data_IF_989468527319
#
_entry.id   IF_989468527319
#
_cell.length_a   1.000
_cell.length_b   1.000
_cell.length_c   1.000
_cell.angle_alpha   90.00
_cell.angle_beta   90.00
_cell.angle_gamma   90.00
#
_symmetry.space_group_name_H-M   'P 1'
#
loop_
_entity.id
_entity.type
_entity.pdbx_description
1 polymer ?
#
# COMPACT_ATOMS: atom_id res chain seq x y z
N UNK A 1 -17.54 -8.88 -12.53
CA UNK A 1 -17.11 -8.32 -13.84
C UNK A 1 -17.19 -9.43 -14.58
N UNK A 2 -17.20 -9.29 -15.92
CA UNK A 2 -16.87 -10.40 -17.32
C UNK A 2 -16.01 -10.69 -17.50
N UNK A 3 -15.76 -11.60 -17.96
CA UNK A 3 -14.16 -12.49 -18.53
C UNK A 3 -13.45 -11.81 -19.37
N UNK A 4 -14.39 -10.88 -20.71
CA UNK A 4 -14.04 -9.59 -21.40
C UNK A 4 -13.23 -8.43 -20.55
N UNK A 5 -13.84 -8.46 -19.06
CA UNK A 5 -13.61 -6.84 -18.88
C UNK A 5 -11.99 -7.75 -17.85
N UNK A 6 -11.99 -9.22 -16.94
CA UNK A 6 -10.76 -9.61 -16.57
C UNK A 6 -9.84 -9.71 -17.32
N UNK A 7 -9.91 -10.25 -18.59
CA UNK A 7 -8.82 -9.96 -20.20
C UNK A 7 -8.12 -9.01 -19.87
N UNK A 8 -8.84 -7.85 -20.20
CA UNK A 8 -8.39 -6.83 -20.84
C UNK A 8 -7.67 -5.85 -19.97
N UNK A 9 -8.21 -6.15 -18.70
CA UNK A 9 -7.72 -4.82 -17.05
C UNK A 9 -6.08 -6.15 -17.11
N UNK A 10 -6.53 -7.12 -17.15
CA UNK A 10 -4.86 -7.93 -16.95
C UNK A 10 -3.55 -7.62 -18.36
N UNK A 11 -4.21 -7.86 -19.03
CA UNK A 11 -3.65 -7.52 -20.45
C UNK A 11 -2.94 -6.17 -20.50
N UNK A 12 -3.63 -4.87 -19.94
CA UNK A 12 -3.55 -3.41 -19.91
C UNK A 12 -2.36 -3.33 -18.76
N UNK A 13 -2.86 -4.10 -17.23
CA UNK A 13 -1.77 -4.14 -16.46
C UNK A 13 -0.38 -4.49 -16.70
N UNK A 14 -0.21 -5.45 -17.19
CA UNK A 14 1.03 -6.00 -17.61
C UNK A 14 1.80 -5.43 -18.79
N UNK A 15 1.04 -4.84 -19.75
CA UNK A 15 1.78 -3.56 -20.64
C UNK A 15 2.42 -2.49 -20.03
N UNK A 16 1.29 -2.01 -19.02
CA UNK A 16 1.43 -0.82 -18.41
C UNK A 16 2.91 -1.07 -17.09
N UNK A 17 3.01 -2.01 -16.54
CA UNK A 17 4.11 -2.63 -15.90
C UNK A 17 5.28 -2.78 -16.52
N UNK A 18 5.31 -3.46 -18.04
CA UNK A 18 6.41 -3.62 -19.01
C UNK A 18 7.20 -2.41 -19.19
N UNK A 19 6.29 -1.60 -19.89
CA UNK A 19 6.51 -0.07 -19.44
C UNK A 19 7.49 0.75 -18.98
N UNK A 20 6.97 0.56 -17.83
CA UNK A 20 7.47 0.73 -16.29
C UNK A 20 8.98 0.19 -16.16
N UNK A 21 8.49 -0.82 -16.07
CA UNK A 21 10.24 -1.66 -15.89
C UNK A 21 11.17 -1.74 -16.69
N UNK A 22 10.90 -1.45 -18.37
CA UNK A 22 11.72 -1.39 -19.57
C UNK A 22 12.28 0.29 -19.21
N UNK A 23 11.39 1.35 -18.76
CA UNK A 23 12.17 2.69 -18.65
C UNK A 23 12.93 2.74 -17.80
N UNK A 24 12.56 1.77 -16.32
CA UNK A 24 13.35 2.05 -15.06
C UNK A 24 14.51 0.53 -15.08
N UNK A 25 14.87 0.08 -16.05
CA UNK A 25 15.03 -1.36 -16.79
C UNK A 25 15.31 -2.30 -15.49
N UNK A 26 14.75 -3.47 -16.33
CA UNK A 26 14.53 -4.87 -15.24
C UNK A 26 15.31 -5.09 -14.14
N UNK A 27 16.99 -4.81 -14.75
CA UNK A 27 17.64 -4.79 -13.54
C UNK A 27 17.96 -4.20 -12.16
N UNK A 28 17.84 -2.95 -12.19
CA UNK A 28 17.13 -2.23 -11.43
C UNK A 28 16.02 -2.38 -11.03
N UNK A 29 14.63 -2.72 -11.24
CA UNK A 29 13.76 -3.17 -10.67
C UNK A 29 13.77 -4.49 -9.77
N UNK A 30 14.62 -5.69 -10.28
CA UNK A 30 15.04 -6.43 -10.00
C UNK A 30 15.59 -6.59 -8.80
N UNK A 31 17.31 -5.66 -8.68
CA UNK A 31 17.62 -5.12 -7.58
C UNK A 31 17.18 -4.62 -6.21
N UNK A 32 15.78 -3.69 -6.44
CA UNK A 32 15.22 -3.16 -5.94
C UNK A 32 13.90 -4.15 -4.98
N UNK A 33 13.53 -5.45 -5.66
CA UNK A 33 12.59 -6.08 -5.14
C UNK A 33 13.97 -7.16 -3.90
N UNK A 34 14.86 -7.30 -4.47
CA UNK A 34 16.21 -7.91 -4.14
C UNK A 34 16.17 -7.66 -2.68
N UNK A 35 15.98 -6.23 -2.24
CA UNK A 35 16.06 -5.92 -1.00
C UNK A 35 15.32 -6.36 -0.06
N UNK A 36 14.05 -6.75 -0.32
CA UNK A 36 13.29 -7.59 0.54
C UNK A 36 14.02 -8.89 1.38
N UNK A 37 14.85 -9.50 0.55
CA UNK A 37 15.89 -10.83 1.04
C UNK A 37 16.91 -9.90 1.87
N UNK A 38 17.22 -8.60 1.66
CA UNK A 38 18.42 -8.67 2.41
C UNK A 38 17.72 -8.70 4.27
N UNK A 39 18.87 -8.77 5.13
CA UNK A 39 18.56 -8.21 6.32
C UNK A 39 19.04 -6.72 6.62
N UNK A 40 19.81 -5.82 6.61
CA UNK A 40 19.99 -4.87 6.21
C UNK A 40 18.88 -3.98 5.78
N UNK A 41 18.21 -4.17 4.88
CA UNK A 41 16.95 -3.50 4.67
C UNK A 41 16.20 -3.33 5.57
N UNK A 42 15.83 -4.74 6.53
CA UNK A 42 14.62 -4.86 7.60
C UNK A 42 15.25 -3.73 8.41
N UNK A 43 15.36 -2.35 8.54
CA UNK A 43 15.34 -1.42 9.79
C UNK A 43 13.67 -0.96 10.11
N UNK A 44 13.98 -0.42 11.17
CA UNK A 44 12.04 0.08 12.21
C UNK A 44 11.54 0.81 10.81
N UNK A 45 12.03 1.70 10.55
CA UNK A 45 11.60 2.44 9.50
C UNK A 45 11.08 1.51 8.18
N UNK A 46 11.54 0.74 7.44
CA UNK A 46 11.19 -0.20 6.22
C UNK A 46 10.03 -0.97 6.65
N UNK A 47 10.50 -1.65 7.69
CA UNK A 47 9.44 -2.49 8.65
C UNK A 47 7.99 -2.19 9.05
N UNK A 48 8.16 -0.77 9.39
CA UNK A 48 6.56 -0.03 9.08
C UNK A 48 5.68 0.26 8.21
N UNK A 49 7.16 0.63 6.89
CA UNK A 49 6.81 0.70 5.77
C UNK A 49 5.98 -0.40 5.13
N UNK A 50 6.45 -1.30 5.14
CA UNK A 50 5.75 -2.85 4.82
C UNK A 50 4.53 -2.76 5.51
N UNK A 51 4.24 -3.01 6.60
CA UNK A 51 3.32 -3.51 7.41
C UNK A 51 2.53 -2.01 7.14
N UNK A 52 2.91 -0.90 6.70
CA UNK A 52 1.55 -0.10 6.69
C UNK A 52 1.19 0.16 4.83
N UNK A 53 1.65 -0.67 4.30
CA UNK A 53 1.48 -1.08 2.60
C UNK A 53 0.56 -2.04 2.51
N UNK A 54 1.21 -3.03 3.63
CA UNK A 54 -0.13 -4.39 3.31
C UNK A 54 -1.17 -4.01 4.17
N UNK A 55 -1.28 -3.62 5.08
CA UNK A 55 -2.44 -3.18 5.52
C UNK A 55 -3.70 -2.36 4.74
N UNK A 56 -2.64 -1.60 4.40
CA UNK A 56 -3.89 -1.13 3.06
C UNK A 56 -4.33 -2.05 1.98
N UNK A 57 -3.42 -2.73 1.21
CA UNK A 57 -3.73 -3.79 0.84
C UNK A 57 -4.75 -4.89 0.76
N UNK A 58 -4.48 -5.54 2.33
CA UNK A 58 -5.38 -6.20 2.56
C UNK A 58 -7.09 -5.75 3.03
N UNK A 59 -7.24 -4.28 2.88
CA UNK A 59 -8.60 -3.37 3.21
C UNK A 59 -8.89 -3.14 1.74
N UNK A 60 -8.07 -2.67 0.66
CA UNK A 60 -8.40 -1.96 -0.31
C UNK A 60 -8.61 -3.24 -1.29
N UNK A 61 -8.05 -4.02 -1.29
CA UNK A 61 -8.39 -5.36 -2.35
C UNK A 61 -9.84 -5.89 -2.27
N UNK A 62 -10.03 -6.65 -1.15
CA UNK A 62 -10.94 -7.21 -0.58
C UNK A 62 -12.73 -5.40 -1.08
N UNK A 63 -12.36 -4.41 -0.19
CA UNK A 63 -13.37 -3.38 -0.25
C UNK A 63 -13.60 -3.32 -1.76
N UNK A 64 -12.58 -2.88 -2.67
CA UNK A 64 -12.97 -2.45 -4.24
C UNK A 64 -13.06 -3.34 -5.50
N UNK A 65 -12.64 -4.45 -5.33
CA UNK A 65 -12.07 -5.57 -6.49
C UNK A 65 -13.59 -6.36 -5.75
N UNK A 66 -13.90 -7.05 -4.54
CA UNK A 66 -14.86 -7.74 -4.07
C UNK A 66 -16.04 -7.10 -3.80
N UNK A 67 -15.94 -5.93 -3.08
CA UNK A 67 -17.32 -5.09 -2.69
C UNK A 67 -17.04 -5.30 -0.93
N UNK A 68 -16.43 -6.04 -0.27
CA UNK A 68 -16.05 -6.39 0.85
C UNK A 68 -15.37 -5.29 2.06
N UNK A 69 -16.67 -5.02 2.84
CA UNK A 69 -15.84 -4.27 3.63
C UNK A 69 -15.34 -4.56 4.87
N UNK A 70 -14.24 -4.90 5.50
CA UNK A 70 -13.58 -5.34 6.46
C UNK A 70 -13.26 -4.37 7.55
N UNK A 71 -14.26 -4.20 8.02
CA UNK A 71 -14.26 -1.87 9.06
C UNK A 71 -13.61 -2.26 10.10
N UNK A 72 -13.24 -3.48 10.62
CA UNK A 72 -12.63 -3.25 12.03
C UNK A 72 -11.35 -3.30 11.47
N UNK A 73 -10.39 -4.00 10.31
CA UNK A 73 -9.36 -3.95 9.71
C UNK A 73 -8.87 -2.36 9.85
N UNK A 74 -9.82 -0.86 9.54
CA UNK A 74 -8.95 0.42 10.01
C UNK A 74 -8.43 0.78 11.35
N UNK A 75 -8.99 -0.31 12.31
CA UNK A 75 -7.68 0.28 13.46
C UNK A 75 -6.31 -0.43 13.33
N UNK A 76 -6.27 -1.63 12.70
CA UNK A 76 -4.70 -1.46 12.06
C UNK A 76 -4.27 -0.52 10.97
N UNK A 77 -5.27 0.03 10.16
CA UNK A 77 -4.19 0.90 9.25
C UNK A 77 -4.71 2.16 9.93
N UNK A 78 -5.05 2.69 10.97
CA UNK A 78 -5.03 3.57 11.78
C UNK A 78 -3.62 3.50 12.52
N UNK A 79 -3.30 2.40 13.23
CA UNK A 79 -2.04 2.69 14.13
C UNK A 79 -1.13 2.23 13.03
N UNK A 80 -1.37 1.38 11.92
CA UNK A 80 0.11 1.62 10.72
C UNK A 80 0.48 2.92 10.04
N UNK A 81 -0.55 3.55 9.68
CA UNK A 81 -0.44 5.19 9.30
C UNK A 81 -0.06 5.99 10.36
N UNK A 82 -0.27 6.08 11.41
CA UNK A 82 0.13 6.64 12.71
C UNK A 82 1.76 6.53 13.05
N UNK A 83 2.27 5.36 12.78
CA UNK A 83 3.61 4.68 12.84
C UNK A 83 4.06 5.47 11.73
N UNK A 84 3.53 4.75 10.22
CA UNK A 84 3.84 5.28 8.82
C UNK A 84 4.65 6.81 8.85
N UNK A 85 3.70 7.90 9.42
CA UNK A 85 4.08 9.30 9.48
C UNK A 85 5.10 9.60 10.13
N UNK A 86 5.43 9.02 11.25
CA UNK A 86 6.65 9.07 11.89
C UNK A 86 8.10 8.39 10.82
N UNK A 87 7.77 7.18 10.66
CA UNK A 87 8.73 6.71 9.89
C UNK A 87 9.12 7.60 8.87
N UNK A 88 8.27 7.81 7.71
CA UNK A 88 8.20 8.74 6.54
C UNK A 88 8.95 10.24 6.83
N UNK A 89 8.69 10.94 8.00
CA UNK A 89 9.50 11.74 8.78
C UNK A 89 11.06 11.68 8.74
N UNK A 90 11.46 10.72 9.28
CA UNK A 90 12.52 10.27 9.44
C UNK A 90 13.67 10.02 8.13
N UNK A 91 12.53 9.84 7.33
CA UNK A 91 13.76 9.75 5.43
C UNK A 91 13.35 11.50 4.84
N UNK A 92 12.73 12.38 5.63
CA UNK A 92 12.07 13.43 5.44
C UNK A 92 11.29 13.11 3.38
N UNK A 93 10.10 12.55 3.68
CA UNK A 93 9.44 11.91 2.65
C UNK A 93 8.24 13.02 3.34
N UNK A 94 7.83 14.21 2.34
CA UNK A 94 6.24 15.26 2.76
C UNK A 94 5.48 13.98 1.91
N UNK A 95 5.45 13.84 1.04
CA UNK A 95 4.48 12.98 0.43
C UNK A 95 3.69 12.15 1.20
N UNK A 96 4.38 11.12 1.87
CA UNK A 96 4.32 10.04 2.25
C UNK A 96 3.85 10.20 3.74
N UNK A 97 4.35 11.53 4.47
CA UNK A 97 3.66 11.74 5.58
C UNK A 97 2.21 12.43 5.32
N UNK A 98 1.84 13.27 4.66
CA UNK A 98 0.38 13.65 3.63
C UNK A 98 -0.62 13.02 3.46
N UNK A 99 0.40 11.54 2.76
CA UNK A 99 -0.70 10.43 2.45
C UNK A 99 -0.95 9.46 3.54
N UNK A 100 -0.13 9.29 4.15
CA UNK A 100 -0.60 8.94 5.73
C UNK A 100 -1.24 9.10 6.99
N UNK A 101 -1.37 10.42 6.50
CA UNK A 101 -2.23 11.83 7.28
C UNK A 101 -3.65 11.27 6.57
N UNK A 102 -3.71 11.57 5.37
CA UNK A 102 -5.21 11.37 5.17
C UNK A 102 -6.02 10.03 5.32
N UNK A 103 -4.61 8.98 5.16
CA UNK A 103 -5.74 7.67 5.53
C UNK A 103 -5.61 7.12 7.27
N UNK A 104 -5.03 8.16 8.12
CA UNK A 104 -5.49 8.66 9.68
C UNK A 104 -6.80 9.32 9.22
N UNK A 105 -7.26 9.70 9.09
CA UNK A 105 -8.58 10.45 8.90
C UNK A 105 -9.67 9.56 8.44
N UNK A 106 -9.34 8.54 7.17
CA UNK A 106 -10.46 8.00 6.61
C UNK A 106 -10.34 7.00 7.65
N UNK A 107 -9.40 5.91 8.30
CA UNK A 107 -9.62 5.40 9.25
C UNK A 107 -10.68 5.75 10.65
N UNK A 108 -10.19 7.19 11.02
CA UNK A 108 -11.64 7.62 11.95
C UNK A 108 -12.46 7.40 11.51
N UNK A 109 -13.04 8.33 10.08
CA UNK A 109 -13.89 8.23 9.70
C UNK A 109 -14.90 6.78 9.42
N UNK A 110 -14.07 5.74 8.77
CA UNK A 110 -14.93 4.64 8.87
C UNK A 110 -14.78 3.76 10.07
N UNK A 111 -14.50 4.08 11.37
CA UNK A 111 -14.50 3.98 12.81
C UNK A 111 -15.82 3.87 13.19
N UNK A 112 -15.86 5.60 13.30
CA UNK A 112 -17.04 6.06 13.53
C UNK A 112 -18.25 5.71 12.95
N UNK A 113 -18.49 5.38 11.48
CA UNK A 113 -19.50 5.47 11.16
C UNK A 113 -20.17 3.74 11.85
N UNK A 114 -19.12 3.16 12.14
CA UNK A 114 -19.88 1.78 12.41
C UNK A 114 -19.36 1.19 14.34
N UNK A 115 -19.25 2.23 15.01
CA UNK A 115 -19.01 2.23 16.36
C UNK A 115 -20.47 3.28 16.87
N UNK A 116 -20.43 4.07 16.15
CA UNK A 116 -21.39 4.99 16.50
C UNK A 116 -22.73 5.37 15.55
#
# INVERSE_FOLDING_TARGET
MSDLQLLVANAVFVILILIVYRHSTFTAIKNCYGMWFKREYWTDYNTVEFLSWAAKAVIIIPGLIFGISLWWLYFLTLGTSLALIWASNKKLLPTLVGFNTIWTWISCMVLAKHLI
#
